data_IF_161687788852
#
_entry.id   IF_161687788852
#
_cell.length_a   1.000
_cell.length_b   1.000
_cell.length_c   1.000
_cell.angle_alpha   90.00
_cell.angle_beta   90.00
_cell.angle_gamma   90.00
#
_symmetry.space_group_name_H-M   'P 1'
#
loop_
_entity.id
_entity.type
_entity.pdbx_description
1 polymer ?
#
# COMPACT_ATOMS: atom_id res chain seq x y z
N UNK A 1 4.40 45.26 -2.82
CA UNK A 1 3.65 45.03 -1.61
C UNK A 1 4.16 43.25 -1.44
N UNK A 2 5.17 42.24 -0.73
CA UNK A 2 5.55 41.13 -0.19
C UNK A 2 4.91 40.54 0.33
N UNK A 3 3.55 40.37 0.15
CA UNK A 3 2.82 39.35 1.14
C UNK A 3 3.54 38.27 2.08
N UNK A 4 4.45 38.34 2.95
CA UNK A 4 4.63 37.60 3.67
C UNK A 4 3.62 36.42 4.16
N UNK A 5 2.94 35.06 3.64
CA UNK A 5 2.25 34.41 4.37
C UNK A 5 3.29 33.62 5.39
N UNK A 6 3.55 34.40 6.56
CA UNK A 6 3.74 33.53 8.00
C UNK A 6 2.61 32.44 8.13
N UNK A 7 2.81 31.17 7.46
CA UNK A 7 2.26 29.90 8.34
C UNK A 7 2.56 29.74 9.45
N UNK A 8 1.66 31.08 10.60
CA UNK A 8 1.82 30.40 12.21
C UNK A 8 1.02 29.37 12.75
N UNK A 9 1.64 28.36 12.36
CA UNK A 9 1.03 26.69 12.88
C UNK A 9 -0.14 26.70 12.29
N UNK A 10 0.26 25.42 11.26
CA UNK A 10 -0.56 24.58 10.06
C UNK A 10 -0.07 23.65 10.32
N UNK A 11 -1.26 22.44 9.93
CA UNK A 11 -0.83 21.33 9.58
C UNK A 11 -0.99 20.29 8.23
N UNK A 12 0.05 20.22 7.56
CA UNK A 12 -0.11 19.91 6.37
C UNK A 12 -0.62 18.76 6.05
N UNK A 13 -1.50 17.98 5.08
CA UNK A 13 -2.14 16.98 4.55
C UNK A 13 -1.61 16.91 3.35
N UNK A 14 -0.48 16.01 3.35
CA UNK A 14 0.67 15.78 2.70
C UNK A 14 0.14 14.72 1.79
N UNK A 15 0.59 14.28 0.45
CA UNK A 15 0.88 12.84 -0.12
C UNK A 15 2.37 12.12 0.01
N UNK A 16 2.77 13.18 0.44
CA UNK A 16 3.88 12.21 0.94
C UNK A 16 4.81 12.92 2.14
N UNK A 17 5.36 11.83 3.10
CA UNK A 17 5.53 12.09 4.59
C UNK A 17 7.52 12.22 4.37
N UNK A 18 8.11 12.57 3.90
CA UNK A 18 9.60 12.74 3.89
C UNK A 18 10.21 13.93 4.64
N UNK A 19 11.10 13.38 5.41
CA UNK A 19 11.42 14.11 6.40
C UNK A 19 12.45 14.65 6.50
N UNK A 20 13.86 14.78 5.21
CA UNK A 20 14.74 14.49 5.26
C UNK A 20 14.90 16.01 5.20
N UNK A 21 16.37 16.76 5.70
CA UNK A 21 17.09 18.05 5.41
C UNK A 21 17.31 18.12 4.04
N UNK A 22 17.82 16.99 3.27
CA UNK A 22 18.24 16.90 2.27
C UNK A 22 17.35 16.16 1.10
N UNK A 23 16.67 17.09 0.30
CA UNK A 23 16.04 16.24 -0.84
C UNK A 23 16.91 14.63 -1.64
N UNK A 24 16.50 13.72 -1.98
CA UNK A 24 16.59 12.73 -2.66
C UNK A 24 15.18 12.98 -4.03
N UNK A 25 15.19 12.76 -4.52
CA UNK A 25 14.23 12.72 -5.72
C UNK A 25 14.36 11.52 -6.44
N UNK A 26 12.69 11.99 -5.63
CA UNK A 26 11.68 10.09 -5.39
C UNK A 26 11.56 10.54 -7.12
N UNK A 27 10.46 10.83 -7.73
CA UNK A 27 9.02 11.09 -8.86
C UNK A 27 10.45 11.36 -10.01
N UNK A 28 11.45 11.07 -9.70
CA UNK A 28 12.35 11.87 -10.85
C UNK A 28 11.58 12.85 -12.05
N UNK A 29 10.12 13.49 -10.81
CA UNK A 29 9.89 15.06 -11.75
C UNK A 29 10.84 16.16 -10.89
N UNK A 30 11.55 16.85 -11.84
CA UNK A 30 12.48 17.93 -12.13
C UNK A 30 12.30 18.96 -10.46
N UNK A 31 10.80 19.16 -10.10
CA UNK A 31 10.49 19.63 -9.29
C UNK A 31 10.54 19.51 -7.93
N UNK A 32 10.69 17.77 -8.18
CA UNK A 32 10.81 17.03 -6.68
C UNK A 32 12.25 17.52 -6.51
N UNK A 33 13.01 18.02 -6.43
CA UNK A 33 15.01 17.99 -5.89
C UNK A 33 14.20 19.58 -6.29
N UNK A 34 13.72 20.10 -4.84
CA UNK A 34 13.50 21.58 -4.64
C UNK A 34 14.64 22.27 -3.95
N UNK A 35 16.34 21.81 -3.99
CA UNK A 35 17.20 22.21 -4.17
C UNK A 35 18.12 22.89 -4.77
N UNK A 36 17.45 22.32 -6.34
CA UNK A 36 17.83 23.15 -7.45
C UNK A 36 17.56 24.36 -7.84
N UNK A 37 16.94 24.98 -7.05
CA UNK A 37 16.34 26.14 -6.99
C UNK A 37 16.40 26.71 -5.47
N UNK A 38 17.73 27.50 -5.40
CA UNK A 38 18.03 27.71 -4.11
C UNK A 38 16.89 29.09 -3.75
N UNK A 39 16.77 29.61 -4.89
CA UNK A 39 15.89 31.10 -4.84
C UNK A 39 14.26 30.05 -4.83
N UNK A 40 13.72 29.18 -5.37
CA UNK A 40 12.45 28.96 -5.09
C UNK A 40 12.39 28.34 -3.64
N UNK A 41 13.21 27.33 -3.41
CA UNK A 41 13.41 27.16 -1.82
C UNK A 41 13.44 27.97 -0.80
N UNK A 42 13.92 29.16 -1.23
CA UNK A 42 14.13 30.36 -0.15
C UNK A 42 12.77 31.64 -0.16
N UNK A 43 12.04 31.39 -1.32
CA UNK A 43 10.81 32.01 -1.43
C UNK A 43 9.66 31.37 -0.87
N UNK A 44 9.51 30.11 -0.85
CA UNK A 44 8.23 29.33 -0.69
C UNK A 44 8.44 28.40 0.52
N UNK A 45 9.73 27.78 1.32
CA UNK A 45 10.14 26.91 1.79
C UNK A 45 10.55 27.63 3.10
N UNK A 46 12.31 27.85 3.28
CA UNK A 46 12.77 28.47 4.36
C UNK A 46 13.86 28.59 3.47
N UNK A 47 15.47 28.77 4.47
CA UNK A 47 16.37 29.21 4.57
C UNK A 47 16.91 27.66 3.82
N UNK A 48 17.38 28.29 2.40
CA UNK A 48 18.22 27.37 1.91
C UNK A 48 19.58 27.23 2.05
N UNK A 49 20.60 27.83 3.04
CA UNK A 49 21.52 27.48 3.48
C UNK A 49 21.42 26.51 4.53
N UNK A 50 19.83 26.26 5.25
CA UNK A 50 19.89 25.78 6.35
C UNK A 50 17.99 24.57 6.16
N UNK A 51 18.80 23.55 5.03
CA UNK A 51 17.20 23.54 4.81
C UNK A 51 16.69 22.24 5.63
N UNK A 52 15.33 22.64 5.46
CA UNK A 52 14.66 22.06 6.86
C UNK A 52 13.13 21.05 6.06
N UNK A 53 13.45 19.87 6.45
CA UNK A 53 12.49 18.63 6.11
C UNK A 53 11.10 19.41 5.35
N UNK A 54 10.19 19.63 4.03
CA UNK A 54 9.32 20.22 4.04
C UNK A 54 8.14 19.55 4.79
N UNK A 55 8.15 18.31 5.16
CA UNK A 55 6.87 17.45 6.33
C UNK A 55 7.70 17.24 7.77
N UNK A 56 7.39 17.62 8.49
CA UNK A 56 7.51 18.14 10.13
C UNK A 56 6.40 16.87 10.90
N UNK A 57 7.15 15.76 11.00
CA UNK A 57 6.61 15.03 11.82
C UNK A 57 6.46 14.89 12.98
N UNK A 58 5.36 14.87 12.98
CA UNK A 58 4.36 14.67 14.83
C UNK A 58 3.55 15.80 14.17
N UNK A 59 3.83 16.72 13.79
CA UNK A 59 3.03 18.11 13.27
C UNK A 59 2.27 17.82 12.46
N UNK A 60 2.66 17.18 10.62
CA UNK A 60 2.14 17.35 9.57
C UNK A 60 1.57 15.51 9.41
N UNK A 61 1.12 15.19 8.13
CA UNK A 61 0.01 14.31 8.35
C UNK A 61 0.39 13.43 6.78
N UNK A 62 0.12 12.37 6.77
CA UNK A 62 0.38 11.80 5.90
C UNK A 62 -1.43 11.04 5.50
N UNK A 63 -2.03 11.21 4.38
CA UNK A 63 -3.15 10.53 4.19
C UNK A 63 -2.88 9.64 3.09
N UNK A 64 -3.90 8.29 3.44
CA UNK A 64 -3.99 7.25 2.38
C UNK A 64 -4.43 8.00 0.94
N UNK A 65 -3.78 7.34 -0.54
CA UNK A 65 -3.99 7.26 -1.70
C UNK A 65 -5.18 7.34 -2.00
N UNK A 66 -6.04 7.66 -2.77
CA UNK A 66 -7.65 7.43 -3.20
C UNK A 66 -7.46 6.71 -4.04
N UNK A 67 -8.26 5.52 -4.23
CA UNK A 67 -8.64 4.58 -5.36
C UNK A 67 -9.96 4.12 -5.70
N UNK A 68 -10.80 3.69 -6.73
CA UNK A 68 -11.76 3.83 -7.28
C UNK A 68 -12.61 2.85 -6.22
N UNK A 69 -13.54 2.97 -5.73
CA UNK A 69 -14.70 1.44 -4.90
C UNK A 69 -14.26 0.30 -5.56
N UNK A 70 -14.42 -0.08 -7.19
CA UNK A 70 -14.11 -1.50 -7.41
C UNK A 70 -12.49 -2.07 -6.77
N UNK A 71 -11.69 -1.27 -6.90
CA UNK A 71 -10.05 -2.19 -6.10
C UNK A 71 -10.00 -2.42 -4.94
N UNK A 72 -11.34 -1.76 -3.94
CA UNK A 72 -11.88 -2.50 -2.17
C UNK A 72 -12.23 -3.53 -2.13
N UNK A 73 -13.56 -3.35 -2.94
CA UNK A 73 -14.67 -4.59 -3.15
C UNK A 73 -14.01 -5.74 -3.16
N UNK A 74 -13.36 -6.38 -4.07
CA UNK A 74 -12.85 -7.70 -4.14
C UNK A 74 -11.97 -8.19 -2.87
N UNK A 75 -10.58 -7.68 -2.32
CA UNK A 75 -10.14 -8.15 -0.55
C UNK A 75 -10.89 -7.79 -0.09
N UNK A 76 -12.29 -7.27 0.13
CA UNK A 76 -13.14 -7.24 1.13
C UNK A 76 -13.96 -7.97 1.42
N UNK A 77 -14.61 -8.73 -0.01
CA UNK A 77 -15.42 -10.33 -0.12
C UNK A 77 -14.11 -10.99 -0.01
N UNK A 78 -13.08 -10.47 0.25
CA UNK A 78 -11.98 -12.42 -0.14
C UNK A 78 -11.38 -12.60 1.47
N UNK A 79 -11.46 -11.50 2.18
CA UNK A 79 -10.96 -11.65 3.41
C UNK A 79 -11.66 -11.21 4.63
N UNK A 80 -12.72 -11.61 5.03
CA UNK A 80 -13.51 -12.25 6.08
C UNK A 80 -13.80 -13.03 7.00
N UNK A 81 -13.19 -14.29 6.74
CA UNK A 81 -13.14 -15.30 7.66
C UNK A 81 -11.50 -15.48 8.68
N UNK A 82 -12.21 -16.22 9.64
CA UNK A 82 -10.54 -16.36 10.43
C UNK A 82 -9.64 -17.01 9.66
N UNK A 83 -10.01 -17.87 8.62
CA UNK A 83 -9.37 -18.55 7.83
C UNK A 83 -7.85 -17.68 7.46
N UNK A 84 -8.74 -16.41 6.46
CA UNK A 84 -7.96 -15.67 6.58
C UNK A 84 -6.68 -15.17 6.87
N UNK A 85 -6.47 -14.86 8.44
CA UNK A 85 -5.56 -14.68 8.90
C UNK A 85 -4.70 -15.86 9.11
N UNK A 86 -5.00 -17.43 9.03
CA UNK A 86 -3.91 -18.36 9.01
C UNK A 86 -4.13 -19.34 8.00
N UNK A 87 -4.37 -18.62 6.66
CA UNK A 87 -4.26 -19.28 4.80
C UNK A 87 -2.80 -19.12 5.33
N UNK A 88 -2.55 -20.32 4.94
CA UNK A 88 -1.01 -20.40 4.12
C UNK A 88 -1.14 -19.61 2.50
N UNK A 89 0.07 -18.68 2.95
CA UNK A 89 0.07 -17.98 1.18
C UNK A 89 1.45 -18.80 0.53
N UNK A 90 1.39 -18.94 -0.72
CA UNK A 90 2.40 -19.54 -1.14
C UNK A 90 3.25 -18.99 -1.63
N UNK A 91 3.44 -17.63 -1.65
CA UNK A 91 4.96 -16.83 -2.00
C UNK A 91 5.25 -15.93 -0.86
N UNK A 92 6.53 -15.98 -0.69
CA UNK A 92 6.92 -15.11 0.08
C UNK A 92 6.82 -13.40 0.26
N UNK A 93 7.50 -13.26 -1.19
CA UNK A 93 6.99 -11.37 -1.22
C UNK A 93 6.83 -11.23 -2.67
N UNK A 94 5.91 -10.27 -2.46
CA UNK A 94 5.64 -9.62 -3.63
C UNK A 94 5.68 -8.40 -4.29
N UNK A 95 6.22 -7.92 -5.31
CA UNK A 95 5.94 -5.97 -5.58
C UNK A 95 5.30 -6.54 -7.12
N UNK A 96 4.43 -5.54 -7.57
CA UNK A 96 3.99 -4.88 -9.06
C UNK A 96 3.90 -3.95 -9.16
N UNK A 97 4.47 -3.20 -10.02
CA UNK A 97 4.00 -2.04 -10.64
C UNK A 97 5.79 -1.38 -11.54
N UNK A 98 5.00 0.08 -11.33
CA UNK A 98 6.92 0.34 -12.54
C UNK A 98 7.77 0.59 -11.84
N UNK A 99 8.97 -0.10 -12.02
CA UNK A 99 9.96 -0.55 -11.75
C UNK A 99 11.08 0.25 -12.14
N UNK A 100 10.85 1.72 -12.94
CA UNK A 100 12.01 2.90 -13.28
C UNK A 100 12.43 2.33 -14.24
N UNK A 101 12.24 1.49 -14.74
CA UNK A 101 13.30 1.05 -16.14
C UNK A 101 13.24 2.12 -17.05
N UNK A 102 12.42 2.88 -17.24
CA UNK A 102 11.95 3.81 -18.57
C UNK A 102 11.96 5.31 -17.34
N UNK A 103 12.33 5.48 -16.42
CA UNK A 103 12.49 6.60 -15.64
C UNK A 103 13.95 6.88 -15.66
N UNK A 104 13.92 8.07 -15.00
CA UNK A 104 15.31 9.11 -14.86
C UNK A 104 16.03 8.42 -13.85
N UNK A 105 17.56 8.69 -13.71
CA UNK A 105 18.54 8.06 -12.61
C UNK A 105 17.81 8.67 -11.35
N UNK A 106 17.64 8.09 -10.27
CA UNK A 106 16.80 8.47 -8.77
C UNK A 106 16.03 8.60 -8.45
N UNK A 107 14.77 7.50 -9.69
CA UNK A 107 13.58 7.25 -8.61
C UNK A 107 13.66 6.25 -8.48
N UNK A 108 12.61 6.53 -7.69
CA UNK A 108 12.67 5.44 -6.23
C UNK A 108 13.88 5.27 -5.29
N UNK A 109 14.58 6.35 -5.50
CA UNK A 109 16.22 5.71 -4.86
C UNK A 109 16.99 4.92 -5.83
N UNK A 110 16.51 4.34 -7.11
CA UNK A 110 16.71 3.09 -7.60
C UNK A 110 16.90 1.93 -6.75
N UNK A 111 15.87 1.96 -5.65
CA UNK A 111 15.41 0.48 -5.10
C UNK A 111 14.62 -0.22 -5.48
N UNK A 112 13.29 0.19 -6.86
CA UNK A 112 12.84 -0.89 -7.49
C UNK A 112 13.80 -1.61 -8.58
N UNK A 113 14.56 -0.43 -8.93
CA UNK A 113 15.84 -1.42 -10.13
C UNK A 113 16.78 -2.16 -9.20
N UNK A 114 17.12 -1.55 -8.40
CA UNK A 114 18.18 -2.47 -7.78
C UNK A 114 17.43 -4.14 -7.12
N UNK A 115 16.10 -3.62 -6.45
CA UNK A 115 15.36 -5.17 -5.89
C UNK A 115 14.50 -6.11 -7.33
N UNK A 116 14.52 -5.21 -8.39
CA UNK A 116 14.03 -6.08 -9.56
C UNK A 116 15.41 -6.77 -10.02
N UNK A 117 17.04 -5.79 -9.85
CA UNK A 117 18.05 -6.58 -10.22
C UNK A 117 18.36 -7.58 -9.55
N UNK A 118 18.37 -7.70 -8.33
CA UNK A 118 18.87 -8.50 -7.24
C UNK A 118 17.90 -9.87 -7.27
N UNK A 119 16.59 -9.96 -7.45
CA UNK A 119 15.55 -10.65 -7.25
C UNK A 119 14.69 -10.95 -8.42
N UNK A 120 15.25 -10.61 -9.64
CA UNK A 120 14.29 -10.90 -10.95
C UNK A 120 14.67 -12.60 -10.81
N UNK A 121 13.21 -13.39 -11.23
CA UNK A 121 13.49 -14.80 -11.52
C UNK A 121 14.01 -15.27 -12.55
N UNK A 122 15.04 -15.64 -12.75
CA UNK A 122 16.11 -16.15 -14.16
C UNK A 122 15.47 -17.10 -14.68
N UNK A 123 14.39 -17.97 -14.41
CA UNK A 123 13.60 -18.74 -15.20
C UNK A 123 12.34 -18.64 -15.84
N UNK A 124 12.04 -17.07 -15.31
CA UNK A 124 10.67 -16.33 -16.32
C UNK A 124 11.27 -16.47 -17.57
N UNK A 125 10.26 -16.90 -18.33
CA UNK A 125 10.77 -16.77 -20.26
C UNK A 125 10.69 -15.78 -21.06
N UNK A 126 10.92 -14.51 -19.68
CA UNK A 126 10.60 -13.60 -20.79
C UNK A 126 12.39 -12.86 -20.28
N UNK A 127 13.33 -13.91 -20.72
CA UNK A 127 15.08 -13.81 -20.55
C UNK A 127 15.36 -12.51 -20.62
N UNK A 128 14.85 -11.92 -21.83
CA UNK A 128 15.23 -10.28 -21.94
C UNK A 128 14.62 -8.94 -20.74
N UNK A 129 14.21 -8.93 -19.99
CA UNK A 129 13.61 -8.38 -18.75
C UNK A 129 14.40 -8.44 -17.40
N UNK A 130 15.23 -9.93 -17.27
CA UNK A 130 16.14 -9.52 -16.43
C UNK A 130 17.56 -9.01 -16.43
N UNK A 131 18.06 -8.83 -17.58
CA UNK A 131 19.16 -8.42 -18.30
C UNK A 131 19.25 -7.34 -19.13
N UNK A 132 19.18 -6.10 -19.57
CA UNK A 132 20.98 -5.92 -18.98
C UNK A 132 21.14 -4.49 -17.99
N UNK A 133 20.34 -4.47 -17.38
CA UNK A 133 20.18 -3.37 -15.58
C UNK A 133 21.54 -4.85 -15.03
N UNK A 134 21.89 -5.63 -15.63
CA UNK A 134 23.11 -6.63 -15.52
C UNK A 134 24.53 -5.80 -15.72
N UNK A 135 24.42 -4.81 -16.60
CA UNK A 135 26.05 -4.29 -16.89
C UNK A 135 26.26 -3.44 -15.60
N UNK A 136 25.23 -3.52 -14.32
CA UNK A 136 25.63 -2.67 -13.21
C UNK A 136 25.01 -3.68 -11.83
N UNK A 137 25.10 -5.17 -11.77
CA UNK A 137 25.64 -5.56 -10.92
C UNK A 137 27.14 -4.00 -10.41
N UNK A 138 26.99 -3.16 -9.97
CA UNK A 138 27.38 -2.00 -9.78
C UNK A 138 28.81 -2.40 -9.65
N UNK A 139 29.90 -1.91 -10.38
CA UNK A 139 31.19 -2.17 -10.24
C UNK A 139 31.77 -2.35 -8.54
N UNK A 140 30.82 -2.33 -7.70
CA UNK A 140 30.77 -3.28 -6.30
C UNK A 140 30.47 -4.78 -5.96
N UNK A 141 29.53 -5.08 -7.02
CA UNK A 141 29.06 -6.79 -6.78
C UNK A 141 29.29 -7.39 -8.35
N UNK A 142 29.95 -9.05 -7.64
CA UNK A 142 30.22 -9.76 -8.58
C UNK A 142 29.18 -10.38 -9.59
N UNK A 143 29.75 -11.14 -10.62
CA UNK A 143 28.95 -11.41 -11.89
C UNK A 143 27.75 -12.71 -11.53
N UNK A 144 27.53 -12.68 -10.17
CA UNK A 144 26.29 -13.90 -9.73
C UNK A 144 25.87 -13.16 -8.45
N UNK A 145 25.04 -11.87 -8.53
CA UNK A 145 24.38 -11.67 -7.91
C UNK A 145 22.52 -11.57 -7.60
N UNK A 146 21.82 -12.78 -8.29
CA UNK A 146 20.85 -13.11 -7.86
C UNK A 146 20.51 -13.44 -6.97
N UNK A 147 20.15 -12.92 -5.88
CA UNK A 147 19.13 -13.49 -4.89
C UNK A 147 17.84 -13.78 -4.80
N UNK A 148 17.41 -14.17 -5.94
CA UNK A 148 16.34 -14.51 -6.16
C UNK A 148 16.29 -16.17 -5.46
N UNK A 149 14.48 -15.98 -5.17
CA UNK A 149 14.55 -17.42 -4.50
C UNK A 149 12.80 -17.98 -4.80
N UNK A 150 12.99 -18.66 -4.58
CA UNK A 150 11.17 -19.51 -5.13
C UNK A 150 10.07 -18.95 -4.22
N UNK A 151 9.16 -18.58 -4.82
CA UNK A 151 8.12 -17.07 -4.11
C UNK A 151 8.57 -16.08 -3.46
N UNK A 152 9.31 -15.52 -4.05
CA UNK A 152 9.87 -13.89 -4.78
C UNK A 152 9.28 -13.08 -6.19
N UNK A 153 8.75 -12.52 -6.15
CA UNK A 153 7.92 -12.10 -7.25
C UNK A 153 8.22 -10.73 -7.17
N UNK A 154 9.22 -9.99 -8.08
CA UNK A 154 9.07 -8.63 -8.55
C UNK A 154 9.05 -8.34 -10.08
N UNK A 155 7.62 -7.46 -10.12
CA UNK A 155 7.48 -8.04 -11.90
C UNK A 155 6.84 -6.18 -12.05
N UNK A 156 7.04 -5.89 -13.33
CA UNK A 156 6.29 -4.18 -13.68
C UNK A 156 5.00 -4.15 -13.55
N UNK A 157 4.24 -4.79 -13.98
CA UNK A 157 2.42 -5.26 -14.19
C UNK A 157 2.43 -6.76 -13.75
N UNK A 158 0.87 -6.58 -13.02
CA UNK A 158 0.30 -7.99 -12.76
C UNK A 158 -0.80 -7.78 -13.66
N UNK A 159 -1.86 -8.58 -14.41
CA UNK A 159 -3.02 -9.11 -14.67
C UNK A 159 -4.05 -9.87 -13.10
N UNK A 160 -3.41 -9.91 -12.51
CA UNK A 160 -3.96 -11.00 -11.36
C UNK A 160 -3.33 -10.09 -9.69
N UNK A 161 -3.62 -8.59 -10.02
CA UNK A 161 -2.56 -8.20 -8.83
C UNK A 161 -3.12 -8.32 -7.56
N UNK A 162 -4.21 -8.48 -7.64
CA UNK A 162 -5.53 -8.69 -5.91
C UNK A 162 -4.79 -10.30 -6.27
N UNK A 163 -4.93 -11.29 -6.82
CA UNK A 163 -4.74 -12.68 -6.41
C UNK A 163 -3.36 -12.70 -6.15
N UNK A 164 -2.20 -11.93 -6.09
CA UNK A 164 -0.80 -12.17 -5.67
C UNK A 164 -0.72 -11.36 -4.67
N UNK A 165 -1.06 -10.54 -4.18
CA UNK A 165 -1.44 -9.59 -3.42
C UNK A 165 -1.65 -10.63 -2.16
N UNK A 166 -2.48 -11.07 -2.53
CA UNK A 166 -3.35 -12.36 -1.42
C UNK A 166 -2.59 -13.44 -1.80
N UNK A 167 -1.69 -13.73 -2.22
CA UNK A 167 -0.84 -15.34 -2.38
C UNK A 167 0.41 -15.21 -1.69
N UNK A 168 1.17 -13.68 -1.32
CA UNK A 168 1.91 -13.88 -0.77
C UNK A 168 1.83 -13.30 0.27
N UNK A 169 3.10 -13.33 1.52
CA UNK A 169 2.94 -13.42 2.92
C UNK A 169 3.50 -12.10 3.41
N UNK A 170 4.65 -11.21 2.22
CA UNK A 170 5.04 -10.01 2.59
C UNK A 170 4.48 -9.15 1.13
N UNK A 171 4.61 -7.95 1.27
CA UNK A 171 4.38 -6.97 0.22
C UNK A 171 5.07 -5.99 0.45
N UNK A 172 6.11 -5.28 -0.68
CA UNK A 172 7.37 -4.44 -0.46
C UNK A 172 6.24 -3.28 -0.83
N UNK A 173 6.67 -2.03 -0.64
CA UNK A 173 6.43 -0.91 -0.20
C UNK A 173 7.73 0.06 -1.00
N UNK A 174 8.19 0.28 -1.86
CA UNK A 174 9.20 1.04 -2.23
C UNK A 174 8.48 2.45 -2.49
N UNK A 175 9.49 3.93 -2.51
CA UNK A 175 8.89 5.22 -2.89
C UNK A 175 8.69 5.17 -4.08
N UNK A 176 8.32 5.71 -4.74
CA UNK A 176 7.81 6.18 -5.95
C UNK A 176 7.70 7.84 -6.05
N UNK A 177 6.39 8.26 -7.20
CA UNK A 177 5.74 9.40 -7.50
C UNK A 177 4.93 9.82 -6.15
N UNK A 178 5.24 10.41 -4.85
CA UNK A 178 4.65 10.36 -3.42
C UNK A 178 4.33 8.79 -2.84
N UNK A 179 3.11 8.88 -2.56
CA UNK A 179 2.47 8.12 -1.27
C UNK A 179 3.15 6.54 -0.95
N UNK A 180 3.81 6.20 -1.82
CA UNK A 180 4.13 4.56 -1.63
C UNK A 180 2.51 3.93 -1.67
N UNK A 181 1.68 4.06 -2.72
CA UNK A 181 0.20 3.42 -2.63
C UNK A 181 0.31 1.74 -2.18
N UNK A 182 1.50 0.81 -2.63
CA UNK A 182 1.94 -0.35 -2.19
C UNK A 182 1.52 -0.26 -0.47
N UNK A 183 1.91 0.05 0.26
CA UNK A 183 1.67 -0.04 2.11
C UNK A 183 -0.28 -0.04 1.84
N UNK A 184 -0.92 0.52 1.25
CA UNK A 184 -2.47 0.74 1.17
C UNK A 184 -2.97 -0.67 0.31
N UNK A 185 -2.25 -1.21 -0.33
CA UNK A 185 -1.91 -2.43 -1.11
C UNK A 185 -2.14 -3.66 -0.62
N UNK A 186 -0.62 -3.45 0.15
CA UNK A 186 -0.72 -4.92 1.23
C UNK A 186 -1.98 -5.05 2.18
N UNK A 187 -1.79 -3.79 2.71
CA UNK A 187 -2.98 -3.74 4.24
C UNK A 187 -4.36 -4.10 3.36
N UNK A 188 -4.88 -3.77 2.28
CA UNK A 188 -6.01 -4.34 2.24
C UNK A 188 -6.64 -5.61 1.83
N UNK A 189 -5.38 -6.30 1.27
CA UNK A 189 -5.58 -7.02 0.81
C UNK A 189 -4.62 -8.54 1.83
N UNK A 190 -4.67 -8.21 3.33
CA UNK A 190 -3.91 -8.99 3.85
C UNK A 190 -2.41 -8.93 3.83
N UNK A 191 -1.84 -8.72 3.12
CA UNK A 191 -0.24 -8.83 2.74
C UNK A 191 0.48 -7.46 3.74
N UNK A 192 1.56 -8.95 4.52
CA UNK A 192 2.08 -7.63 5.68
C UNK A 192 3.09 -7.09 4.63
N UNK A 193 3.49 -5.54 4.84
CA UNK A 193 3.48 -4.54 4.07
C UNK A 193 5.12 -4.60 4.62
N UNK A 194 5.89 -4.45 3.81
CA UNK A 194 7.32 -4.33 3.80
C UNK A 194 8.31 -3.38 3.34
N UNK A 195 8.15 -1.94 4.24
CA UNK A 195 8.54 -0.59 3.86
C UNK A 195 10.14 -0.70 4.20
N UNK A 196 10.37 0.12 2.49
CA UNK A 196 12.06 0.19 1.94
C UNK A 196 11.53 1.43 1.81
N UNK A 197 11.87 2.45 2.41
CA UNK A 197 11.85 3.94 1.94
C UNK A 197 12.54 4.42 3.46
N UNK A 198 13.40 4.90 3.75
CA UNK A 198 14.31 5.83 4.78
C UNK A 198 13.56 7.13 4.85
N UNK A 199 13.84 7.58 5.99
CA UNK A 199 13.35 9.23 6.49
C UNK A 199 12.02 9.16 5.81
N UNK A 200 11.03 8.74 6.07
CA UNK A 200 9.34 8.99 5.62
C UNK A 200 8.66 7.59 6.54
N UNK A 201 7.89 8.53 7.08
CA UNK A 201 6.43 8.66 7.26
C UNK A 201 5.12 7.73 6.56
N UNK A 202 4.70 6.91 6.95
CA UNK A 202 3.71 6.52 5.94
C UNK A 202 2.02 6.57 6.48
N UNK A 203 1.57 6.29 5.42
CA UNK A 203 0.05 7.01 6.06
C UNK A 203 -0.44 6.68 7.51
N UNK A 204 -1.07 7.80 7.95
CA UNK A 204 -1.23 7.61 9.81
C UNK A 204 -0.41 7.22 10.39
N UNK A 205 1.29 6.93 10.55
CA UNK A 205 1.91 6.11 10.72
C UNK A 205 2.19 6.79 12.26
N UNK A 206 2.51 8.43 12.25
CA UNK A 206 1.91 8.56 14.17
C UNK A 206 0.58 8.92 14.24
N UNK A 207 -0.34 8.60 13.72
CA UNK A 207 -1.49 9.14 13.42
C UNK A 207 -2.32 7.90 14.79
N UNK A 208 -2.16 6.83 14.43
CA UNK A 208 -2.84 5.44 15.63
C UNK A 208 -2.86 6.00 17.17
N UNK A 209 -1.23 5.70 17.33
CA UNK A 209 -1.10 6.05 18.90
C UNK A 209 -2.00 7.87 19.06
N UNK A 210 -1.97 8.53 18.10
CA UNK A 210 -2.07 10.11 18.87
C UNK A 210 -3.35 9.56 18.97
N UNK A 211 -4.30 9.04 18.06
CA UNK A 211 -5.80 8.68 17.87
C UNK A 211 -6.24 7.92 19.05
N UNK A 212 -5.45 7.53 20.11
CA UNK A 212 -5.50 6.30 20.90
C UNK A 212 -5.51 4.71 20.93
N UNK A 213 -5.19 4.31 19.55
CA UNK A 213 -5.17 2.82 19.36
C UNK A 213 -3.42 2.93 19.50
N UNK A 214 -3.13 1.70 20.31
CA UNK A 214 -2.35 0.57 21.35
C UNK A 214 -1.92 0.19 19.42
N UNK A 215 -1.54 0.61 18.66
CA UNK A 215 -1.19 0.21 17.67
C UNK A 215 0.15 1.36 16.65
N UNK A 216 1.39 0.33 16.24
CA UNK A 216 2.21 1.33 15.50
C UNK A 216 2.53 0.40 14.18
N UNK A 217 3.28 1.10 13.44
CA UNK A 217 3.33 0.56 12.45
C UNK A 217 4.50 -0.97 12.08
N UNK A 218 5.15 -0.79 13.11
CA UNK A 218 5.79 -2.14 13.45
C UNK A 218 5.19 -3.40 13.98
N UNK A 219 3.88 -2.41 14.53
CA UNK A 219 2.83 -3.97 14.79
C UNK A 219 2.35 -5.17 13.31
N UNK A 220 2.29 -4.39 12.41
CA UNK A 220 1.73 -5.20 11.02
C UNK A 220 2.50 -4.49 9.93
N UNK A 221 3.47 -4.25 10.19
CA UNK A 221 4.56 -4.21 9.14
C UNK A 221 6.13 -4.53 9.36
N UNK A 222 6.94 -4.59 8.50
CA UNK A 222 8.28 -4.37 8.11
C UNK A 222 8.81 -3.16 7.90
N UNK A 223 9.95 -2.87 8.49
CA UNK A 223 10.84 -1.70 7.60
C UNK A 223 12.24 -2.26 7.53
N UNK A 224 12.70 -1.98 6.49
CA UNK A 224 14.13 -2.93 6.05
C UNK A 224 14.59 -1.20 5.32
N UNK A 225 16.07 -1.34 5.62
CA UNK A 225 16.30 -0.18 5.62
C UNK A 225 16.64 -0.23 3.65
N UNK A 226 17.08 0.91 3.16
CA UNK A 226 17.53 1.10 1.62
C UNK A 226 19.11 0.43 1.55
N UNK A 227 19.86 0.57 2.19
CA UNK A 227 21.17 -0.47 2.11
C UNK A 227 20.96 -2.10 2.41
N UNK A 228 19.60 -2.28 2.86
CA UNK A 228 19.87 -3.68 3.54
C UNK A 228 19.07 -3.91 2.35
N UNK A 229 18.34 -3.60 1.53
CA UNK A 229 17.75 -4.50 0.10
C UNK A 229 18.00 -6.06 0.35
N UNK A 230 19.60 -5.88 0.00
CA UNK A 230 20.40 -7.69 -0.43
C UNK A 230 19.92 -8.10 0.59
N UNK A 231 19.31 -7.98 1.63
CA UNK A 231 19.10 -9.19 2.83
C UNK A 231 17.91 -9.05 2.95
N UNK A 232 17.10 -8.96 1.85
CA UNK A 232 15.33 -8.82 2.07
C UNK A 232 14.89 -10.28 2.24
N UNK A 233 15.33 -11.15 1.58
CA UNK A 233 14.85 -12.55 2.05
C UNK A 233 15.24 -12.72 3.21
N UNK A 234 16.34 -13.22 3.63
CA UNK A 234 16.85 -13.88 4.99
C UNK A 234 16.32 -13.21 5.93
N UNK A 235 15.81 -11.74 6.12
CA UNK A 235 15.00 -11.05 7.13
C UNK A 235 14.01 -11.73 7.34
N UNK A 236 13.08 -11.76 5.79
CA UNK A 236 11.95 -11.95 5.94
C UNK A 236 11.74 -13.32 6.36
N UNK A 237 12.38 -14.18 5.94
CA UNK A 237 12.55 -15.55 6.65
C UNK A 237 12.65 -15.76 7.78
N UNK A 238 13.05 -14.94 8.75
CA UNK A 238 13.45 -14.76 10.31
C UNK A 238 12.61 -14.63 11.05
N UNK A 239 11.40 -14.23 10.30
CA UNK A 239 10.28 -13.71 11.20
C UNK A 239 9.46 -15.15 11.41
N UNK A 240 9.62 -15.26 12.45
CA UNK A 240 8.51 -16.97 13.22
C UNK A 240 6.77 -16.67 12.46
N UNK A 241 6.27 -18.14 12.24
CA UNK A 241 5.09 -17.98 11.33
C UNK A 241 4.25 -17.42 12.84
N UNK A 242 4.42 -17.46 14.42
CA UNK A 242 2.82 -16.49 15.30
C UNK A 242 3.29 -14.77 14.86
N UNK A 243 4.54 -14.62 14.76
CA UNK A 243 4.77 -13.45 13.99
C UNK A 243 4.15 -12.82 13.10
N UNK A 244 4.38 -13.65 11.74
CA UNK A 244 3.81 -13.59 10.73
C UNK A 244 1.80 -13.56 10.79
N UNK A 245 1.51 -14.37 11.78
CA UNK A 245 0.06 -14.69 12.30
C UNK A 245 -0.90 -13.65 13.05
N UNK A 246 -0.07 -12.63 13.96
CA UNK A 246 0.05 -11.72 14.76
C UNK A 246 0.34 -10.32 13.76
N UNK A 247 0.83 -10.58 13.02
CA UNK A 247 0.88 -9.10 11.78
C UNK A 247 0.00 -9.21 10.87
N UNK A 248 -0.68 -10.07 10.34
CA UNK A 248 -1.55 -10.34 9.19
C UNK A 248 -3.10 -10.27 10.15
N UNK A 249 -3.59 -10.19 11.22
CA UNK A 249 -4.21 -10.35 12.30
C UNK A 249 -4.46 -8.59 12.17
N UNK A 250 -3.29 -8.18 12.66
CA UNK A 250 -3.64 -6.17 13.02
C UNK A 250 -3.75 -5.82 11.34
N UNK A 251 -3.05 -6.55 10.23
CA UNK A 251 -3.68 -5.47 8.93
C UNK A 251 -4.56 -5.87 8.71
N UNK A 252 -5.33 -7.12 8.73
CA UNK A 252 -6.80 -7.43 8.55
C UNK A 252 -7.89 -6.42 9.53
N UNK A 253 -7.23 -6.24 10.84
CA UNK A 253 -8.23 -5.47 11.60
C UNK A 253 -8.37 -3.73 11.08
N UNK A 254 -7.10 -3.38 10.59
CA UNK A 254 -6.38 -1.86 10.22
C UNK A 254 -7.42 -1.14 8.91
N UNK A 255 -7.27 -2.34 7.77
CA UNK A 255 -7.87 -2.29 6.65
C UNK A 255 -9.12 -1.38 6.10
N UNK A 256 -9.65 -1.01 7.16
CA UNK A 256 -10.74 -0.75 6.83
C UNK A 256 -10.32 1.00 6.85
N UNK A 257 -9.67 1.25 8.19
CA UNK A 257 -8.95 2.93 8.27
C UNK A 257 -8.01 3.92 7.08
N UNK A 258 -7.83 2.32 6.21
CA UNK A 258 -7.19 2.54 4.58
C UNK A 258 -7.64 2.85 3.55
N UNK A 259 -9.29 2.97 3.66
CA UNK A 259 -10.41 2.91 2.80
C UNK A 259 -10.98 4.23 2.67
N UNK A 260 -11.35 4.79 1.72
CA UNK A 260 -12.08 6.03 2.03
C UNK A 260 -13.59 5.90 1.34
N UNK A 261 -14.43 5.45 2.37
CA UNK A 261 -15.68 4.54 2.11
C UNK A 261 -16.60 5.47 1.18
N UNK A 262 -16.88 7.13 1.33
CA UNK A 262 -17.58 7.38 1.23
C UNK A 262 -17.32 8.56 -0.32
N UNK A 263 -15.71 8.70 -1.10
CA UNK A 263 -15.22 9.55 -1.41
C UNK A 263 -15.33 9.22 -2.75
N UNK A 264 -15.63 9.93 -3.92
CA UNK A 264 -15.43 9.40 -5.11
C UNK A 264 -16.86 9.15 -5.88
N UNK A 265 -18.81 10.08 -5.27
CA UNK A 265 -19.76 9.65 -5.48
C UNK A 265 -19.70 8.12 -6.36
N UNK A 266 -20.01 7.11 -4.76
CA UNK A 266 -20.03 5.73 -5.71
C UNK A 266 -21.58 5.72 -5.67
N UNK A 267 -21.83 5.11 -6.66
CA UNK A 267 -23.40 4.65 -6.90
C UNK A 267 -23.74 3.68 -5.34
N UNK A 268 -25.08 4.42 -4.96
CA UNK A 268 -25.73 3.73 -3.97
C UNK A 268 -25.60 2.14 -3.44
N UNK A 269 -25.43 2.11 -4.53
CA UNK A 269 -25.00 0.36 -4.42
C UNK A 269 -23.39 -0.02 -4.30
N UNK A 270 -22.20 1.20 -4.70
CA UNK A 270 -20.99 0.75 -4.65
C UNK A 270 -20.70 0.96 -2.81
N UNK A 271 -21.70 2.07 -2.56
CA UNK A 271 -21.32 2.37 -0.90
C UNK A 271 -22.38 1.72 -0.53
N UNK A 272 -22.81 0.70 -0.65
CA UNK A 272 -23.79 -0.12 0.58
C UNK A 272 -22.85 -1.56 0.32
N UNK A 273 -22.23 -1.55 -0.93
CA UNK A 273 -21.20 -3.14 -1.22
C UNK A 273 -20.08 -2.79 -0.12
N UNK A 274 -19.55 -1.20 0.03
CA UNK A 274 -18.41 -1.25 0.74
C UNK A 274 -18.66 -0.89 2.16
N UNK A 275 -20.04 -0.18 2.58
CA UNK A 275 -20.34 -0.72 3.95
C UNK A 275 -20.81 -2.27 4.77
N UNK A 276 -20.59 -3.07 3.95
CA UNK A 276 -21.94 -3.99 3.92
C UNK A 276 -20.55 -4.93 4.14
N UNK A 277 -19.69 -4.82 2.71
CA UNK A 277 -18.17 -6.11 3.72
C UNK A 277 -16.82 -5.05 4.19
N UNK A 278 -17.28 -3.84 4.77
CA UNK A 278 -16.34 -3.17 5.98
C UNK A 278 -16.87 -2.85 7.45
N UNK A 279 -16.33 -2.58 7.94
CA UNK A 279 -16.83 -1.73 9.52
C UNK A 279 -17.39 -0.41 9.15
N UNK A 280 -18.68 -0.17 9.67
CA UNK A 280 -19.62 0.91 9.23
C UNK A 280 -18.84 2.12 10.07
N UNK A 281 -18.64 3.06 9.29
CA UNK A 281 -17.99 4.29 10.48
C UNK A 281 -16.59 4.31 10.27
N UNK A 282 -15.95 3.18 10.24
CA UNK A 282 -14.48 2.83 10.43
C UNK A 282 -13.49 3.19 9.41
N UNK A 283 -13.03 4.09 9.09
CA UNK A 283 -12.31 4.50 7.91
C UNK A 283 -11.59 5.61 7.74
N UNK A 284 -10.59 5.91 6.40
CA UNK A 284 -9.89 6.65 6.43
C UNK A 284 -10.41 8.36 7.04
N UNK A 285 -11.57 8.57 7.18
CA UNK A 285 -12.20 9.61 7.46
C UNK A 285 -11.63 10.12 8.98
N UNK A 286 -12.33 8.77 9.42
CA UNK A 286 -12.54 8.66 11.04
C UNK A 286 -11.31 8.91 11.47
N UNK A 287 -10.21 8.43 10.87
CA UNK A 287 -8.51 8.24 11.27
C UNK A 287 -8.28 9.56 11.14
N UNK A 288 -8.38 10.10 9.78
CA UNK A 288 -7.96 11.58 9.46
C UNK A 288 -8.93 12.53 10.86
N UNK A 289 -9.44 12.88 10.71
CA UNK A 289 -10.25 13.55 11.87
C UNK A 289 -9.70 13.70 13.62
N UNK A 290 -9.79 12.31 13.72
CA UNK A 290 -8.99 11.91 14.93
C UNK A 290 -7.45 12.43 14.94
N UNK A 291 -6.54 12.28 13.64
CA UNK A 291 -5.04 12.88 14.10
C UNK A 291 -5.33 14.44 13.92
N UNK A 292 -6.65 14.92 13.16
CA UNK A 292 -6.14 16.17 13.17
C UNK A 292 -6.40 16.82 14.60
N UNK A 293 -7.54 16.49 15.21
CA UNK A 293 -7.70 16.69 16.51
C UNK A 293 -6.64 16.63 17.94
N UNK A 294 -5.81 15.36 17.57
CA UNK A 294 -5.03 15.59 18.69
C UNK A 294 -3.96 16.04 18.10
N UNK A 295 -3.69 16.62 16.80
CA UNK A 295 -2.92 17.52 16.26
C UNK A 295 -2.94 19.46 16.93
N UNK A 296 -4.21 19.55 16.92
CA UNK A 296 -4.73 20.67 17.51
C UNK A 296 -4.79 21.12 18.77
N UNK A 297 -5.10 19.45 19.56
CA UNK A 297 -4.42 19.20 20.89
C UNK A 297 -3.10 19.40 21.66
N UNK A 298 -2.42 18.96 20.46
CA UNK A 298 -0.62 19.36 20.60
C UNK A 298 -0.39 20.67 20.27
N UNK A 299 -1.09 21.49 19.85
CA UNK A 299 -1.11 22.97 19.75
C UNK A 299 -1.53 23.81 20.53
N UNK A 300 -2.25 23.23 21.55
CA UNK A 300 -2.76 23.84 22.57
C UNK A 300 -4.46 24.23 22.29
N UNK A 301 -4.53 23.75 20.79
CA UNK A 301 -6.17 24.80 20.19
C UNK A 301 -7.49 23.94 20.87
N UNK A 302 -7.04 22.48 21.55
CA UNK A 302 -8.10 22.10 22.33
C UNK A 302 -7.64 21.44 23.37
N UNK A 303 -8.86 22.25 24.62
CA UNK A 303 -8.46 22.32 25.89
C UNK A 303 -9.37 21.12 26.78
N UNK A 304 -10.13 20.32 26.11
CA UNK A 304 -10.76 19.16 27.06
C UNK A 304 -10.18 18.53 27.47
N UNK A 305 -10.28 17.94 28.62
CA UNK A 305 -9.45 17.15 29.09
C UNK A 305 -9.14 15.53 28.66
N UNK A 306 -7.94 15.48 28.89
CA UNK A 306 -7.16 14.19 28.41
C UNK A 306 -8.06 12.90 28.26
N UNK A 307 -8.83 12.67 29.47
CA UNK A 307 -9.40 11.40 29.74
C UNK A 307 -10.97 11.34 29.02
N UNK A 308 -11.48 12.61 28.91
CA UNK A 308 -12.90 12.96 28.18
C UNK A 308 -12.20 12.44 26.66
N UNK A 309 -11.91 12.77 25.90
CA UNK A 309 -11.68 12.85 24.56
C UNK A 309 -10.59 11.25 24.39
N UNK A 310 -10.28 10.70 24.99
CA UNK A 310 -9.57 9.58 25.24
C UNK A 310 -10.55 8.57 25.27
N UNK A 311 -11.71 8.33 25.82
CA UNK A 311 -13.18 7.58 26.11
C UNK A 311 -13.54 7.75 25.08
N UNK A 312 -13.51 9.12 24.61
CA UNK A 312 -14.76 9.35 23.16
C UNK A 312 -14.09 8.39 21.88
N UNK A 313 -12.92 8.69 21.97
CA UNK A 313 -12.07 8.30 20.93
C UNK A 313 -12.14 6.68 20.79
N UNK A 314 -11.82 6.39 21.62
CA UNK A 314 -11.86 4.67 22.23
C UNK A 314 -13.10 3.54 21.53
N UNK A 315 -14.72 4.55 21.85
CA UNK A 315 -16.04 4.41 21.65
C UNK A 315 -15.99 4.40 19.84
N UNK A 316 -15.36 5.73 19.58
CA UNK A 316 -15.51 5.82 17.72
C UNK A 316 -14.66 4.40 17.31
N UNK A 317 -13.56 4.31 17.55
CA UNK A 317 -12.98 3.13 17.16
C UNK A 317 -13.41 1.83 17.70
N UNK A 318 -14.37 1.54 18.16
CA UNK A 318 -15.22 0.69 18.46
C UNK A 318 -15.11 -0.08 19.98
N UNK A 319 -14.33 0.14 20.92
CA UNK A 319 -14.44 -0.95 22.24
C UNK A 319 -13.68 -2.07 22.02
N UNK A 320 -13.44 -2.29 20.56
CA UNK A 320 -12.25 -4.05 20.35
C UNK A 320 -11.42 -4.02 19.52
N UNK A 321 -11.07 -2.29 19.53
CA UNK A 321 -9.43 -2.10 18.85
C UNK A 321 -8.35 -2.80 20.18
N UNK A 322 -8.33 -2.85 21.53
CA UNK A 322 -7.40 -3.50 22.18
C UNK A 322 -7.69 -4.48 22.33
N UNK A 323 -8.67 -5.65 22.11
CA UNK A 323 -9.09 -6.52 21.82
C UNK A 323 -8.53 -7.31 20.80
N UNK A 324 -8.27 -7.04 19.86
CA UNK A 324 -7.77 -7.44 18.54
C UNK A 324 -6.25 -7.26 18.24
N UNK A 325 -6.24 -6.15 18.48
CA UNK A 325 -4.80 -5.52 18.48
C UNK A 325 -3.92 -6.59 18.97
N UNK A 326 -2.96 -6.97 18.19
CA UNK A 326 -1.63 -7.69 19.50
C UNK A 326 -0.59 -6.96 19.37
N UNK A 327 -0.07 -5.93 20.22
CA UNK A 327 1.65 -4.94 20.27
C UNK A 327 2.68 -6.46 20.38
N UNK A 328 3.96 -5.73 19.76
CA UNK A 328 5.02 -6.90 19.49
C UNK A 328 5.17 -6.96 20.92
N UNK A 329 5.65 -8.82 21.32
CA UNK A 329 6.01 -8.71 22.34
C UNK A 329 4.93 -9.47 23.52
N UNK A 330 3.37 -9.36 22.97
CA UNK A 330 2.37 -10.32 23.51
C UNK A 330 2.28 -11.38 23.10
N UNK A 331 1.91 -12.12 23.84
CA UNK A 331 1.07 -13.34 22.99
C UNK A 331 -0.22 -13.32 23.15
N UNK A 332 -0.96 -13.63 21.73
CA UNK A 332 -2.18 -13.66 21.83
C UNK A 332 -2.61 -14.66 22.48
N UNK A 333 -4.16 -14.44 23.15
CA UNK A 333 -4.72 -15.21 24.25
C UNK A 333 -4.69 -16.61 23.19
N UNK A 334 -4.02 -17.47 23.41
CA UNK A 334 -4.91 -18.74 22.94
C UNK A 334 -6.10 -19.26 23.61
N UNK A 335 -7.10 -19.77 22.13
CA UNK A 335 -8.24 -20.11 22.21
C UNK A 335 -8.61 -20.88 23.26
N UNK A 336 -9.05 -21.17 24.21
CA UNK A 336 -9.43 -22.21 25.00
C UNK A 336 -10.58 -22.66 24.19
N UNK A 337 -9.89 -23.93 23.84
CA UNK A 337 -11.15 -25.16 22.90
C UNK A 337 -12.54 -25.15 23.81
N UNK A 338 -13.30 -24.69 23.53
CA UNK A 338 -14.67 -24.80 24.66
C UNK A 338 -15.34 -26.20 24.31
N UNK A 339 -14.66 -27.63 24.63
CA UNK A 339 -15.20 -28.84 24.87
C UNK A 339 -15.22 -29.04 25.94
N UNK A 340 -15.92 -29.05 27.13
CA UNK A 340 -15.96 -29.30 28.10
C UNK A 340 -17.26 -29.11 28.89
N UNK A 341 -18.49 -29.68 28.36
CA UNK A 341 -19.86 -30.08 29.17
C UNK A 341 -20.57 -30.36 28.60
N UNK A 342 -20.76 -32.29 28.44
CA UNK A 342 -22.33 -32.52 28.55
C UNK A 342 -22.46 -34.08 29.09
N UNK A 343 -22.37 -34.70 30.37
CA UNK A 343 -23.51 -35.12 30.86
C UNK A 343 -23.45 -37.06 29.98
N UNK A 344 -22.85 -37.83 31.26
CA UNK A 344 -22.69 -39.13 31.25
C UNK A 344 -24.88 -39.59 31.37
N UNK A 345 -24.81 -40.57 30.45
CA UNK A 345 -26.61 -41.27 30.11
C UNK A 345 -26.13 -42.51 29.86
N UNK A 346 -26.09 -43.86 30.47
CA UNK A 346 -26.17 -45.13 30.04
C UNK A 346 -27.25 -45.58 29.28
N UNK A 347 -26.91 -46.58 28.17
CA UNK A 347 -27.86 -48.12 28.10
C UNK A 347 -27.90 -48.76 26.88
N UNK A 348 -27.45 -49.73 27.12
CA UNK A 348 -27.53 -50.57 25.96
C UNK A 348 -26.81 -50.79 24.45
N UNK A 349 -25.70 -51.96 24.59
CA UNK A 349 -25.95 -52.93 24.40
C UNK A 349 -26.65 -53.28 22.75
N UNK A 350 -25.65 -54.46 21.94
CA UNK A 350 -26.21 -55.09 20.92
C UNK A 350 -24.89 -55.66 19.83
N UNK A 351 -24.99 -56.86 19.20
CA UNK A 351 -23.73 -57.16 18.87
C UNK A 351 -24.11 -57.54 17.50
N UNK A 352 -23.30 -57.24 16.45
CA UNK A 352 -23.82 -57.81 14.75
C UNK A 352 -23.41 -57.33 14.32
N UNK A 353 -22.17 -58.44 13.40
CA UNK A 353 -21.69 -58.58 12.01
C UNK A 353 -21.24 -58.31 10.84
N UNK A 354 -20.12 -57.94 9.96
CA UNK A 354 -19.66 -57.90 8.84
C UNK A 354 -20.62 -58.40 7.84
N UNK A 355 -20.18 -58.25 6.41
CA UNK A 355 -19.31 -57.68 5.59
C UNK A 355 -20.05 -57.27 3.76
N UNK A 356 -19.60 -56.56 3.35
CA UNK A 356 -18.90 -56.99 1.91
C UNK A 356 -19.52 -56.21 0.43
N UNK A 357 -18.74 -55.71 -0.20
CA UNK A 357 -19.25 -55.63 -1.77
C UNK A 357 -19.61 -54.38 -2.53
N UNK A 358 -17.97 -53.85 -3.40
CA UNK A 358 -17.58 -53.97 -4.70
C UNK A 358 -18.64 -53.47 -5.76
N UNK A 359 -18.47 -52.87 -6.63
CA UNK A 359 -18.30 -52.12 -7.95
C UNK A 359 -17.72 -50.70 -8.31
N UNK A 360 -16.96 -51.10 -8.71
CA UNK A 360 -16.65 -50.94 -10.74
C UNK A 360 -17.71 -50.67 -11.11
N UNK A 361 -17.57 -49.65 -12.02
CA UNK A 361 -17.91 -49.01 -13.68
C UNK A 361 -16.82 -48.03 -14.38
N UNK A 362 -16.61 -48.66 -15.53
CA UNK A 362 -15.53 -47.92 -16.40
C UNK A 362 -17.04 -47.13 -17.44
N UNK A 363 -15.97 -45.96 -18.22
CA UNK A 363 -16.67 -45.80 -19.40
C UNK A 363 -16.67 -44.31 -19.65
N UNK A 364 -16.03 -43.59 -20.61
CA UNK A 364 -15.89 -43.83 -21.88
C UNK A 364 -16.19 -42.86 -23.11
N UNK A 365 -15.42 -42.03 -23.83
CA UNK A 365 -15.79 -41.22 -24.37
C UNK A 365 -16.30 -39.96 -24.67
N UNK A 366 -16.72 -39.55 -25.16
CA UNK A 366 -15.77 -38.61 -26.68
C UNK A 366 -16.01 -36.98 -26.99
N UNK A 367 -14.70 -36.92 -27.81
CA UNK A 367 -14.83 -35.80 -27.94
C UNK A 367 -15.12 -34.68 -28.97
N UNK A 368 -15.09 -33.35 -29.51
CA UNK A 368 -14.96 -32.47 -30.06
C UNK A 368 -16.90 -32.13 -30.32
N UNK A 369 -16.64 -30.61 -30.07
CA UNK A 369 -16.79 -29.11 -31.02
C UNK A 369 -17.49 -27.82 -30.41
N UNK A 370 -16.99 -26.66 -30.28
CA UNK A 370 -16.94 -25.49 -30.14
C UNK A 370 -15.91 -24.90 -29.93
N UNK A 371 -15.05 -24.73 -31.34
CA UNK A 371 -14.24 -23.13 -31.70
C UNK A 371 -15.68 -22.71 -32.79
N UNK A 372 -15.37 -21.38 -33.15
CA UNK A 372 -15.85 -20.15 -33.65
C UNK A 372 -17.45 -19.89 -33.36
N UNK A 373 -16.99 -18.73 -32.29
CA UNK A 373 -18.31 -17.42 -31.82
C UNK A 373 -18.11 -16.44 -31.30
N UNK A 374 -16.49 -16.25 -30.56
CA UNK A 374 -15.69 -15.78 -29.96
C UNK A 374 -15.23 -14.51 -30.22
N UNK A 375 -14.81 -14.17 -31.22
CA UNK A 375 -13.58 -13.34 -32.13
C UNK A 375 -14.23 -11.85 -32.68
N UNK A 376 -15.44 -11.93 -33.04
CA UNK A 376 -15.77 -10.23 -33.60
C UNK A 376 -16.80 -9.31 -32.63
N UNK A 377 -16.74 -9.20 -31.67
CA UNK A 377 -17.24 -8.53 -30.60
C UNK A 377 -16.29 -7.61 -29.78
N UNK A 378 -15.15 -8.18 -29.91
CA UNK A 378 -13.80 -7.57 -29.04
C UNK A 378 -13.53 -6.52 -29.76
N UNK A 379 -13.22 -6.35 -31.28
CA UNK A 379 -12.53 -5.81 -32.19
C UNK A 379 -13.27 -4.85 -32.29
N UNK A 380 -14.52 -4.31 -32.29
CA UNK A 380 -15.35 -3.03 -32.50
C UNK A 380 -15.33 -2.20 -31.01
N UNK A 381 -14.95 -3.00 -30.24
CA UNK A 381 -14.89 -1.90 -28.83
C UNK A 381 -13.31 -1.19 -28.76
N UNK A 382 -12.74 -1.57 -29.01
CA UNK A 382 -11.04 -1.27 -28.83
C UNK A 382 -10.85 0.32 -29.46
N UNK A 383 -11.57 0.44 -30.59
CA UNK A 383 -11.40 1.36 -31.82
C UNK A 383 -12.28 3.28 -31.18
N UNK A 384 -12.90 2.77 -30.75
CA UNK A 384 -13.63 3.74 -29.43
C UNK A 384 -13.12 4.32 -28.57
N UNK A 385 -12.40 3.48 -27.90
CA UNK A 385 -10.98 3.87 -26.50
C UNK A 385 -9.96 4.44 -27.23
N UNK A 386 -9.26 4.21 -28.60
CA UNK A 386 -8.26 4.80 -28.84
C UNK A 386 -8.41 6.13 -29.52
N UNK A 387 -9.97 7.01 -29.75
CA UNK A 387 -10.44 8.11 -30.15
C UNK A 387 -10.52 9.26 -29.37
N UNK A 388 -11.04 8.43 -27.74
CA UNK A 388 -11.14 8.99 -26.79
C UNK A 388 -9.58 10.21 -26.76
N UNK A 389 -8.57 9.03 -26.64
CA UNK A 389 -7.06 9.67 -25.76
C UNK A 389 -6.26 10.49 -26.84
N UNK A 390 -6.91 10.75 -28.04
CA UNK A 390 -6.11 11.23 -29.27
C UNK A 390 -6.45 13.05 -29.17
N UNK A 391 -7.88 13.05 -29.16
CA UNK A 391 -8.17 14.51 -28.57
C UNK A 391 -7.98 15.03 -27.65
N UNK A 392 -7.64 14.99 -26.66
CA UNK A 392 -6.86 15.38 -24.79
C UNK A 392 -5.65 15.98 -25.68
N UNK A 393 -4.70 15.37 -26.38
CA UNK A 393 -3.51 15.56 -26.82
C UNK A 393 -3.45 17.03 -27.96
N UNK A 394 -4.24 16.93 -28.22
CA UNK A 394 -4.41 18.17 -29.40
C UNK A 394 -4.61 19.34 -28.81
N UNK A 395 -4.98 19.86 -27.68
CA UNK A 395 -5.28 21.05 -27.15
C UNK A 395 -3.86 21.62 -26.02
N UNK A 396 -3.56 21.01 -25.53
CA UNK A 396 -2.04 21.67 -25.07
C UNK A 396 -0.66 21.94 -25.82
N UNK A 397 -0.51 21.46 -27.15
CA UNK A 397 0.52 22.08 -28.38
C UNK A 397 0.49 23.02 -29.24
N UNK A 398 -0.05 24.01 -28.28
CA UNK A 398 0.63 25.58 -29.55
C UNK A 398 1.00 26.71 -28.68
N UNK A 399 2.48 26.65 -28.14
CA UNK A 399 2.56 28.84 -28.35
C UNK A 399 4.51 28.40 -28.03
N UNK A 400 5.31 28.37 -29.58
CA UNK A 400 6.21 28.46 -29.52
C UNK A 400 6.76 30.12 -30.06
N UNK A 401 7.28 30.76 -29.47
CA UNK A 401 7.91 32.15 -29.31
C UNK A 401 8.08 32.72 -30.98
N UNK A 402 8.12 33.84 -31.14
CA UNK A 402 8.27 34.75 -32.38
C UNK A 402 8.94 36.15 -31.73
N UNK A 403 10.46 36.39 -31.58
CA UNK A 403 10.26 37.79 -30.44
C UNK A 403 10.42 38.59 -32.01
N UNK A 404 10.52 39.69 -32.02
CA UNK A 404 11.58 41.23 -32.32
C UNK A 404 10.44 42.58 -32.38
N UNK A 405 10.37 43.23 -31.44
CA UNK A 405 11.38 44.44 -31.73
C UNK A 405 10.41 45.56 -32.57
N UNK A 406 10.32 46.79 -31.81
CA UNK A 406 9.71 48.22 -32.22
C UNK A 406 8.82 48.64 -30.77
N UNK A 407 9.20 49.45 -30.11
CA UNK A 407 9.90 50.59 -30.35
C UNK A 407 9.25 51.99 -29.99
N UNK A 408 9.09 52.47 -28.84
CA UNK A 408 8.34 53.87 -28.40
C UNK A 408 7.22 54.44 -28.54
N UNK A 409 6.88 55.25 -26.86
CA UNK A 409 6.11 56.43 -26.73
C UNK A 409 4.94 56.78 -26.68
N UNK A 410 4.82 57.35 -25.27
CA UNK A 410 3.79 58.18 -25.32
C UNK A 410 2.25 56.94 -24.46
N UNK A 411 1.77 57.87 -23.14
CA UNK A 411 2.36 59.07 -22.51
C UNK A 411 0.06 59.10 -21.70
N UNK A 412 0.59 59.55 -20.73
CA UNK A 412 -1.04 59.75 -19.87
C UNK A 412 -2.06 58.74 -19.94
N UNK A 413 -2.98 58.82 -18.87
CA UNK A 413 -3.15 59.21 -17.81
C UNK A 413 -3.11 59.04 -16.44
#
# INVERSE_FOLDING_TARGET
ITITITILSSILLTHYGYWSPTPRPWGTYYDDNFMQDPKFYQRHIGDSKKPTPCFARGRDIVIPPWKVPSFWLKPFQMVLTADGVKKNRVGLVFFAGDLGLRRLPGYSHDLRQRAYSLYCDPQATFMMDCTPYVYGCRKEFPLNCSLWEPGVTIKTHSNRYHEELMSHTFCLAFPGDGWSSRVLDAVVHGCIPVIVQDESEMFFEGTFKAAGLPVDYQDFSVRLGEAELHKLVPTLRAISEDEIVRMRRNVLWLRDYFVWKDMFTPSAEQRAALHSAGRVGQDGFLLLALALEARARALGRLVEPEQVWRTRNLKLLGQMGEQHLVPKGEVAPHSTDADGARGASRLGGGRGKGPRHLGRGKGGGRQRRRKEAWTNANAARMSHQARTAAVESRQTGKRTHTARLFGRAHGAR
#
